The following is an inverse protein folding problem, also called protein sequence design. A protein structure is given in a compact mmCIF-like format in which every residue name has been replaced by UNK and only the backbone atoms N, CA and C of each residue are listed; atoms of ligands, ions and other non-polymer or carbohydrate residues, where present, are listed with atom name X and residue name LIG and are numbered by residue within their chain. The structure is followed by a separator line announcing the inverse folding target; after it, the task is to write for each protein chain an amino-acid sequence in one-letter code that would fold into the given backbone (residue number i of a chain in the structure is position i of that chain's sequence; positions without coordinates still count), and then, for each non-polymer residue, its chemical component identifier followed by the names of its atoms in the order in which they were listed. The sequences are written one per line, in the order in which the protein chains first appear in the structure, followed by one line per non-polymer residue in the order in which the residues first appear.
data_IF_416711294630
#
_entry.id   IF_416711294630
#
_cell.length_a   1.000
_cell.length_b   1.000
_cell.length_c   1.000
_cell.angle_alpha   90.00
_cell.angle_beta   90.00
_cell.angle_gamma   90.00
#
_symmetry.space_group_name_H-M   'P 1'
#
loop_
_entity.id
_entity.type
_entity.pdbx_description
1 polymer ?
#
# COMPACT_ATOMS: atom_id res chain seq x y z
N UNK A 1 21.41 -22.24 -9.95
CA UNK A 1 21.19 -23.41 -9.84
C UNK A 1 22.72 -24.13 -8.94
N UNK A 2 23.83 -23.86 -9.85
CA UNK A 2 24.89 -23.87 -8.74
C UNK A 2 24.93 -23.29 -7.34
N UNK A 3 24.24 -22.86 -6.86
CA UNK A 3 24.02 -22.65 -4.79
C UNK A 3 23.20 -23.16 -4.70
N UNK A 4 22.26 -24.14 -4.88
CA UNK A 4 21.25 -25.16 -4.37
C UNK A 4 22.10 -26.21 -4.45
N UNK A 5 22.57 -26.37 -4.99
CA UNK A 5 23.49 -28.10 -5.35
C UNK A 5 24.85 -28.10 -6.07
N UNK A 6 25.89 -29.17 -6.17
CA UNK A 6 26.26 -28.97 -6.83
C UNK A 6 26.27 -30.34 -8.23
N UNK A 7 24.95 -30.98 -8.06
CA UNK A 7 24.60 -32.19 -8.88
C UNK A 7 23.86 -31.24 -9.35
N UNK A 8 23.20 -30.81 -10.96
CA UNK A 8 22.37 -30.59 -11.52
C UNK A 8 21.16 -30.72 -11.32
N UNK A 9 20.87 -32.15 -11.15
CA UNK A 9 19.64 -32.64 -10.97
C UNK A 9 19.51 -32.49 -9.61
N UNK A 10 19.45 -32.61 -8.30
CA UNK A 10 19.60 -32.29 -7.13
C UNK A 10 19.15 -30.50 -7.08
N UNK A 11 20.05 -30.24 -7.94
CA UNK A 11 19.76 -28.37 -7.92
C UNK A 11 18.39 -27.99 -8.28
N UNK A 12 17.65 -28.81 -9.29
CA UNK A 12 16.51 -28.83 -10.09
C UNK A 12 15.43 -28.84 -9.10
N UNK A 13 15.58 -30.09 -8.65
CA UNK A 13 14.19 -30.62 -7.99
C UNK A 13 13.99 -29.51 -6.54
N UNK A 14 15.20 -29.25 -5.71
CA UNK A 14 15.41 -28.71 -5.20
C UNK A 14 14.60 -26.98 -5.19
N UNK A 15 14.98 -26.65 -6.50
CA UNK A 15 14.33 -25.07 -7.22
C UNK A 15 12.70 -25.31 -7.06
N UNK A 16 12.39 -26.74 -7.74
CA UNK A 16 11.24 -26.98 -8.40
C UNK A 16 10.44 -26.97 -6.60
N UNK A 17 10.96 -27.90 -5.97
CA UNK A 17 9.84 -27.63 -4.78
C UNK A 17 9.68 -26.49 -3.93
N UNK A 18 10.79 -25.44 -3.77
CA UNK A 18 10.60 -23.93 -3.43
C UNK A 18 9.01 -23.41 -4.08
N UNK A 19 9.59 -23.56 -5.52
CA UNK A 19 8.41 -22.93 -6.81
C UNK A 19 7.18 -23.93 -6.40
N UNK A 20 6.84 -24.60 -5.93
CA UNK A 20 5.88 -25.83 -5.87
C UNK A 20 5.26 -25.19 -4.72
N UNK A 21 5.80 -24.34 -3.60
CA UNK A 21 4.88 -23.97 -2.56
C UNK A 21 4.89 -22.67 -2.18
N UNK A 22 5.25 -21.90 -3.41
CA UNK A 22 5.12 -20.50 -3.37
C UNK A 22 3.91 -20.24 -3.92
N UNK A 23 2.62 -20.62 -4.63
CA UNK A 23 1.48 -19.82 -4.83
C UNK A 23 0.96 -20.42 -3.36
N UNK A 24 1.03 -21.24 -2.57
CA UNK A 24 0.00 -21.53 -1.64
C UNK A 24 0.96 -19.92 -0.20
N UNK A 25 1.77 -20.37 -0.23
CA UNK A 25 2.27 -19.22 0.42
C UNK A 25 1.91 -17.85 0.15
N UNK A 26 2.27 -17.71 -0.99
CA UNK A 26 1.74 -16.07 -1.82
C UNK A 26 0.28 -15.89 -1.17
N UNK A 27 -0.55 -16.99 -1.34
CA UNK A 27 -2.25 -16.78 -0.83
C UNK A 27 -2.63 -16.80 0.49
N UNK A 28 -1.33 -17.11 1.29
CA UNK A 28 -1.65 -17.27 2.69
C UNK A 28 -1.50 -15.56 3.24
N UNK A 29 0.25 -14.92 2.75
CA UNK A 29 0.45 -13.61 2.64
C UNK A 29 -0.60 -12.83 2.06
N UNK A 30 -0.67 -12.93 1.17
CA UNK A 30 -1.97 -12.14 0.39
C UNK A 30 -3.26 -11.73 1.34
N UNK A 31 -3.88 -12.69 1.76
CA UNK A 31 -4.95 -12.74 2.86
C UNK A 31 -4.33 -12.23 4.08
N UNK A 32 -3.70 -12.57 4.75
CA UNK A 32 -3.22 -11.86 5.61
C UNK A 32 -3.11 -10.30 5.62
N UNK A 33 -2.17 -9.75 4.45
CA UNK A 33 -1.77 -8.67 3.87
C UNK A 33 -3.40 -7.43 4.11
N UNK A 34 -3.96 -8.28 3.17
CA UNK A 34 -5.97 -7.61 2.87
C UNK A 34 -6.43 -7.68 4.42
N UNK A 35 -6.35 -8.52 5.06
CA UNK A 35 -7.24 -8.58 6.17
C UNK A 35 -6.44 -7.12 7.18
N UNK A 36 -5.12 -7.02 6.98
CA UNK A 36 -4.37 -5.82 8.00
C UNK A 36 -4.88 -4.67 7.14
N UNK A 37 -4.94 -4.55 5.84
CA UNK A 37 -5.20 -3.17 5.25
C UNK A 37 -6.46 -3.05 5.35
N UNK A 38 -7.50 -3.96 5.43
CA UNK A 38 -8.97 -3.66 5.61
C UNK A 38 -9.64 -3.74 6.85
N UNK A 39 -8.41 -3.76 8.03
CA UNK A 39 -8.74 -3.62 9.31
C UNK A 39 -10.17 -4.84 9.99
N UNK A 40 -9.52 -6.35 9.33
CA UNK A 40 -10.23 -7.29 9.81
C UNK A 40 -9.27 -8.05 10.70
N UNK A 41 -10.01 -8.73 12.03
CA UNK A 41 -9.64 -9.61 12.86
C UNK A 41 -8.79 -10.90 12.16
N UNK A 42 -9.23 -11.20 11.24
CA UNK A 42 -8.60 -12.91 10.82
C UNK A 42 -9.40 -12.25 9.20
N UNK A 43 -9.33 -13.00 8.23
CA UNK A 43 -9.55 -13.20 6.79
C UNK A 43 -10.74 -14.57 6.61
N UNK A 44 -11.66 -14.18 6.83
CA UNK A 44 -12.56 -15.54 6.47
C UNK A 44 -13.58 -15.56 5.26
N UNK A 45 -14.41 -16.91 4.88
CA UNK A 45 -15.16 -16.91 3.59
C UNK A 45 -15.88 -15.55 3.36
N UNK A 46 -15.70 -15.30 2.12
CA UNK A 46 -16.44 -13.71 1.72
C UNK A 46 -15.53 -12.65 1.86
N UNK A 47 -14.67 -12.41 2.38
CA UNK A 47 -13.52 -11.16 2.37
C UNK A 47 -12.56 -11.10 1.18
N UNK A 48 -12.57 -12.38 0.43
CA UNK A 48 -11.52 -11.97 -0.64
C UNK A 48 -12.60 -11.32 -2.08
N UNK A 49 -14.21 -11.49 -2.00
CA UNK A 49 -15.34 -10.89 -2.75
C UNK A 49 -15.01 -9.25 -2.38
N UNK A 50 -15.03 -8.79 -0.27
CA UNK A 50 -15.06 -7.70 -0.29
C UNK A 50 -13.65 -6.91 -0.42
N UNK A 51 -12.41 -7.81 -0.80
CA UNK A 51 -11.27 -7.36 -1.16
C UNK A 51 -11.12 -7.00 -2.66
N UNK A 52 -11.87 -7.88 -3.67
CA UNK A 52 -11.38 -7.69 -4.86
C UNK A 52 -12.61 -6.63 -5.19
N UNK A 53 -13.84 -6.64 -4.49
CA UNK A 53 -14.45 -5.07 -5.26
C UNK A 53 -14.26 -3.83 -4.93
N UNK A 54 -13.39 -3.98 -3.86
CA UNK A 54 -12.57 -2.39 -3.63
C UNK A 54 -11.78 -2.07 -4.59
N UNK A 55 -10.84 -3.62 -4.70
CA UNK A 55 -9.81 -2.90 -6.00
C UNK A 55 -10.41 -2.81 -7.23
N UNK A 56 -11.29 -3.74 -7.56
CA UNK A 56 -12.48 -2.92 -8.61
C UNK A 56 -12.61 -1.51 -8.94
N UNK A 57 -13.41 -0.87 -7.56
CA UNK A 57 -14.34 0.36 -7.48
C UNK A 57 -12.94 1.41 -7.69
N UNK A 58 -11.88 1.44 -6.95
CA UNK A 58 -10.42 1.80 -6.93
C UNK A 58 -9.75 2.00 -8.41
N UNK A 59 -10.05 0.84 -9.11
CA UNK A 59 -9.78 0.79 -10.83
C UNK A 59 -10.33 1.97 -11.71
N UNK A 60 -11.54 1.83 -11.08
CA UNK A 60 -12.97 2.53 -12.26
C UNK A 60 -12.62 3.66 -11.97
N UNK A 61 -12.42 3.84 -10.29
CA UNK A 61 -12.53 5.32 -10.19
C UNK A 61 -11.10 6.02 -10.57
N UNK A 62 -9.71 5.66 -10.67
CA UNK A 62 -8.68 5.56 -10.70
C UNK A 62 -8.25 6.28 -9.71
N UNK A 63 -8.61 5.65 -8.71
CA UNK A 63 -8.19 6.24 -6.99
C UNK A 63 -7.06 5.94 -6.82
N UNK A 64 -6.26 7.01 -6.05
CA UNK A 64 -4.73 6.58 -5.71
C UNK A 64 -4.84 5.76 -4.33
N UNK A 65 -4.08 4.57 -4.98
CA UNK A 65 -4.43 2.90 -3.88
C UNK A 65 -3.77 3.52 -2.36
N UNK A 66 -2.84 3.90 -2.42
CA UNK A 66 -1.93 4.93 -1.06
C UNK A 66 -2.78 5.48 -0.16
N UNK A 67 -3.84 6.58 -0.83
CA UNK A 67 -4.28 7.19 0.21
C UNK A 67 -5.66 6.58 0.45
N UNK A 68 -6.29 5.63 -0.26
CA UNK A 68 -7.99 5.07 -0.26
C UNK A 68 -7.64 4.30 1.12
N UNK A 69 -6.42 3.42 1.44
CA UNK A 69 -6.17 2.54 2.40
C UNK A 69 -5.76 3.49 3.58
N UNK A 70 -5.16 4.61 3.54
CA UNK A 70 -4.57 5.34 4.49
C UNK A 70 -6.68 6.08 5.44
N UNK A 71 -7.21 6.97 4.00
CA UNK A 71 -8.39 7.29 4.42
C UNK A 71 -9.27 6.21 4.94
N UNK A 72 -9.93 4.97 4.56
CA UNK A 72 -10.16 3.95 4.96
C UNK A 72 -9.81 3.09 6.61
N UNK A 73 -8.49 3.75 6.61
CA UNK A 73 -8.22 3.60 8.23
C UNK A 73 -8.68 5.01 9.47
N UNK A 74 -8.87 5.78 8.28
CA UNK A 74 -9.89 6.96 9.21
C UNK A 74 -10.63 7.10 9.52
N UNK A 75 -11.47 6.18 8.37
CA UNK A 75 -13.48 5.67 8.61
C UNK A 75 -13.40 4.51 9.72
N UNK A 76 -11.85 3.83 10.10
CA UNK A 76 -12.15 2.88 11.23
C UNK A 76 -12.67 3.43 12.71
N UNK A 77 -12.10 4.46 12.77
CA UNK A 77 -12.59 5.38 13.76
C UNK A 77 -12.18 6.93 13.65
N UNK A 78 -14.20 7.18 13.06
CA UNK A 78 -14.40 8.96 13.14
C UNK A 78 -13.46 9.71 14.07
N UNK A 79 -13.11 11.16 13.66
CA UNK A 79 -13.00 11.72 14.61
C UNK A 79 -11.43 12.20 15.01
N UNK A 80 -11.04 10.55 14.84
CA UNK A 80 -9.47 10.44 15.53
C UNK A 80 -8.03 10.35 13.72
N UNK A 81 -8.84 10.48 13.01
CA UNK A 81 -7.86 10.17 11.83
C UNK A 81 -7.08 11.55 11.61
N UNK A 82 -5.69 11.41 10.16
CA UNK A 82 -4.72 11.87 10.23
C UNK A 82 -4.55 12.76 9.59
N UNK A 83 -6.27 13.62 9.45
CA UNK A 83 -6.80 14.19 7.99
C UNK A 83 -6.15 13.90 7.10
N UNK A 84 -6.24 12.71 6.56
CA UNK A 84 -5.82 12.01 5.03
C UNK A 84 -7.19 12.53 4.16
N UNK A 85 -8.57 12.89 5.04
CA UNK A 85 -9.50 12.94 4.20
C UNK A 85 -9.73 14.71 3.71
N UNK A 86 -8.27 15.68 3.87
CA UNK A 86 -8.25 16.97 3.36
C UNK A 86 -7.24 16.60 2.14
N UNK A 87 -6.56 15.74 1.65
CA UNK A 87 -5.97 14.64 0.66
C UNK A 87 -6.40 13.72 -0.03
N UNK A 88 -7.67 12.76 0.39
CA UNK A 88 -8.69 12.22 -0.56
C UNK A 88 -9.59 11.93 0.05
N UNK A 89 -10.84 11.93 -0.44
CA UNK A 89 -12.29 11.02 -0.16
C UNK A 89 -12.79 10.16 -1.12
N UNK A 90 -13.17 9.13 -0.24
CA UNK A 90 -14.17 8.44 -0.91
C UNK A 90 -15.35 8.70 -2.27
N UNK A 91 -15.29 8.50 -3.55
CA UNK A 91 -16.37 8.79 -3.96
C UNK A 91 -18.10 8.25 -3.48
N UNK A 92 -18.97 8.73 -4.21
CA UNK A 92 -20.46 8.36 -3.51
C UNK A 92 -20.21 6.43 -4.05
N UNK A 93 -19.95 6.20 -4.87
CA UNK A 93 -19.58 4.88 -5.57
C UNK A 93 -18.84 4.11 -4.87
N UNK A 94 -18.22 4.63 -3.60
CA UNK A 94 -17.58 3.26 -2.79
C UNK A 94 -18.96 3.14 -1.40
N UNK A 95 -19.96 3.91 -1.35
CA UNK A 95 -20.98 4.36 -0.67
C UNK A 95 -21.67 2.68 -0.10
N UNK A 96 -21.84 1.86 -1.10
CA UNK A 96 -22.27 0.40 -0.89
C UNK A 96 -21.46 -0.39 -0.43
N UNK A 97 -19.99 -0.31 -0.88
CA UNK A 97 -19.00 -1.02 -0.35
C UNK A 97 -18.43 -0.73 1.03
N UNK A 98 -18.41 0.96 1.22
CA UNK A 98 -18.61 0.94 2.47
C UNK A 98 -19.13 0.62 3.82
N UNK A 99 -20.73 0.30 3.15
CA UNK A 99 -21.96 -0.20 4.31
C UNK A 99 -21.56 -1.73 4.61
N UNK A 100 -21.18 -2.51 3.26
CA UNK A 100 -20.50 -4.01 3.50
C UNK A 100 -19.62 -4.15 4.30
N UNK A 101 -18.40 -3.35 4.34
CA UNK A 101 -16.83 -3.58 5.03
C UNK A 101 -17.31 -2.92 6.71
N UNK A 102 -17.98 -1.85 6.87
CA UNK A 102 -18.52 -1.54 8.10
C UNK A 102 -19.40 -2.64 9.06
N UNK A 103 -20.26 -3.25 8.18
CA UNK A 103 -21.25 -4.29 8.63
C UNK A 103 -20.16 -5.42 8.84
N UNK A 104 -19.49 -5.95 8.17
CA UNK A 104 -18.19 -7.24 8.26
C UNK A 104 -17.18 -6.53 9.40
N UNK A 105 -17.01 -5.47 9.80
CA UNK A 105 -15.97 -5.25 10.57
C UNK A 105 -16.77 -5.02 12.25
N UNK A 106 -17.85 -4.48 12.40
CA UNK A 106 -18.87 -4.18 13.24
C UNK A 106 -18.89 -6.03 14.06
N UNK A 107 -18.55 -7.09 13.50
CA UNK A 107 -18.61 -8.07 14.29
C UNK A 107 -17.44 -8.38 14.88
N UNK A 108 -16.43 -8.02 14.27
CA UNK A 108 -15.17 -8.73 14.86
C UNK A 108 -14.68 -7.68 16.72
N UNK A 109 -13.71 -8.85 17.44
CA UNK A 109 -13.37 -8.62 18.45
C UNK A 109 -12.95 -7.14 18.92
N UNK A 110 -12.05 -6.89 17.78
CA UNK A 110 -11.18 -5.20 18.36
C UNK A 110 -11.85 -4.35 18.38
N UNK A 111 -11.37 -3.28 18.91
CA UNK A 111 -11.65 -1.87 19.75
C UNK A 111 -11.67 -1.48 17.97
N UNK A 112 -12.72 0.24 17.68
CA UNK A 112 -11.96 0.99 16.83
C UNK A 112 -10.68 1.20 16.96
N UNK A 113 -10.31 1.25 17.71
CA UNK A 113 -8.50 2.50 17.82
C UNK A 113 -7.29 0.95 17.50
N UNK A 114 -8.23 0.11 18.07
CA UNK A 114 -7.00 -1.20 17.67
C UNK A 114 -7.21 -1.73 16.34
N UNK A 115 -8.13 -1.32 15.24
CA UNK A 115 -8.27 -1.58 14.00
C UNK A 115 -7.79 0.16 13.19
N UNK A 116 -7.76 0.76 13.73
CA UNK A 116 -7.33 1.85 13.05
C UNK A 116 -5.59 1.75 13.30
N UNK A 117 -4.77 1.42 14.30
CA UNK A 117 -3.64 1.47 14.56
C UNK A 117 -3.29 -0.12 13.55
N UNK A 118 -3.80 -0.79 13.88
CA UNK A 118 -3.33 -1.81 12.82
C UNK A 118 -3.20 -1.45 11.15
N UNK A 119 -4.68 -0.82 10.49
CA UNK A 119 -4.29 -0.51 9.11
C UNK A 119 -3.24 0.69 8.86
N UNK A 120 -3.17 1.75 10.32
CA UNK A 120 -2.41 2.13 9.66
C UNK A 120 -0.54 1.98 9.48
N UNK A 121 -0.08 0.02 10.58
CA UNK A 121 0.94 0.04 10.04
C UNK A 121 0.72 -0.93 8.84
N UNK A 122 -0.28 -0.96 8.22
CA UNK A 122 -0.07 -2.20 7.20
C UNK A 122 -0.46 -0.95 5.88
N UNK A 123 -0.57 0.10 6.12
CA UNK A 123 -0.59 0.81 5.02
C UNK A 123 0.40 2.62 5.15
N UNK A 124 1.18 2.33 4.11
CA UNK A 124 2.47 3.36 4.36
C UNK A 124 1.66 4.56 3.93
N UNK A 125 1.90 6.11 4.82
CA UNK A 125 1.61 6.93 4.08
C UNK A 125 2.59 8.04 3.32
N UNK A 126 3.30 7.52 2.83
CA UNK A 126 4.31 8.12 2.11
C UNK A 126 4.99 6.94 1.39
N UNK A 127 5.21 7.03 0.15
CA UNK A 127 5.68 6.12 -0.75
C UNK A 127 6.54 6.68 -1.98
N UNK A 128 8.05 6.29 -2.42
CA UNK A 128 8.47 6.38 -3.30
C UNK A 128 7.73 7.24 -4.90
N UNK A 129 6.89 8.04 -4.71
CA UNK A 129 6.31 8.44 -5.50
C UNK A 129 7.33 9.00 -7.04
N UNK A 130 6.89 8.57 -7.97
CA UNK A 130 7.96 8.83 -9.09
C UNK A 130 8.13 10.19 -9.73
N UNK A 131 7.10 10.96 -9.67
CA UNK A 131 7.69 12.28 -9.74
C UNK A 131 8.23 13.00 -8.94
N UNK A 132 8.16 12.61 -7.58
CA UNK A 132 9.54 12.62 -6.50
C UNK A 132 11.01 12.17 -6.59
N UNK A 133 10.67 10.63 -7.18
CA UNK A 133 12.18 10.36 -7.10
C UNK A 133 12.54 11.05 -8.24
N UNK A 134 12.09 11.19 -9.15
CA UNK A 134 12.37 12.02 -10.89
C UNK A 134 12.89 13.49 -10.93
N UNK A 135 11.79 14.16 -9.82
CA UNK A 135 12.59 15.63 -9.23
C UNK A 135 13.89 15.52 -8.49
N UNK A 136 14.31 14.53 -7.88
CA UNK A 136 15.64 14.40 -6.91
C UNK A 136 16.44 13.76 -7.63
N UNK A 137 16.25 12.77 -8.94
CA UNK A 137 17.01 12.51 -9.97
C UNK A 137 17.45 13.79 -10.96
N UNK A 138 16.68 14.63 -10.98
CA UNK A 138 16.60 16.05 -12.06
C UNK A 138 17.76 16.88 -11.26
N UNK A 139 17.23 17.13 -9.86
CA UNK A 139 18.08 17.94 -8.98
C UNK A 139 19.93 17.43 -8.63
N UNK A 140 19.53 16.20 -8.56
CA UNK A 140 21.73 15.62 -8.49
C UNK A 140 22.06 15.49 -10.19
N UNK A 141 21.45 15.45 -11.02
CA UNK A 141 22.00 15.55 -12.19
C UNK A 141 22.55 16.95 -12.90
N UNK A 142 21.64 17.74 -12.94
CA UNK A 142 21.49 19.28 -13.08
C UNK A 142 22.31 20.03 -12.46
N UNK A 143 22.28 19.60 -10.88
CA UNK A 143 22.83 20.87 -9.96
C UNK A 143 24.15 20.72 -8.82
N UNK A 144 24.41 19.05 -8.94
CA UNK A 144 24.77 18.09 -8.02
C UNK A 144 23.84 18.42 -6.49
N UNK A 145 22.74 19.03 -6.64
CA UNK A 145 22.28 18.88 -5.39
C UNK A 145 21.17 17.66 -4.94
N UNK A 146 22.10 16.93 -3.95
CA UNK A 146 21.40 15.45 -3.35
C UNK A 146 19.86 15.76 -2.23
N UNK A 147 19.96 17.09 -2.00
CA UNK A 147 18.95 17.25 -0.90
C UNK A 147 17.53 17.06 -0.81
N UNK A 148 17.34 16.64 -1.89
CA UNK A 148 15.72 16.14 -2.58
C UNK A 148 16.27 14.89 -2.17
N UNK A 149 17.17 14.14 -2.65
CA UNK A 149 17.28 12.72 -2.16
C UNK A 149 17.49 12.30 -0.85
N UNK A 150 17.88 13.39 -0.22
CA UNK A 150 18.47 12.67 0.97
C UNK A 150 16.69 13.19 2.10
N UNK A 151 16.09 14.10 1.39
CA UNK A 151 14.90 14.19 2.34
C UNK A 151 13.94 12.70 1.56
N UNK A 152 13.73 12.44 0.70
CA UNK A 152 13.20 11.28 0.29
C UNK A 152 13.24 10.04 1.20
N UNK A 153 15.23 9.90 1.35
CA UNK A 153 15.40 8.86 2.36
C UNK A 153 15.20 8.50 3.49
N UNK A 154 15.29 10.06 4.45
CA UNK A 154 14.89 10.09 5.59
C UNK A 154 13.02 9.81 5.70
N UNK A 155 12.51 10.58 4.68
CA UNK A 155 11.06 10.53 4.79
C UNK A 155 10.17 8.72 4.93
N UNK A 156 10.96 8.16 4.16
CA UNK A 156 11.02 6.95 3.49
C UNK A 156 11.56 5.72 4.66
N UNK A 157 12.38 6.05 5.31
CA UNK A 157 12.79 5.61 6.41
C UNK A 157 11.69 5.10 7.84
N UNK A 158 10.47 6.55 7.90
CA UNK A 158 9.46 6.47 8.53
C UNK A 158 8.51 6.50 7.84
N UNK A 159 7.84 5.26 6.84
CA UNK A 159 6.52 5.53 5.79
C UNK A 159 5.04 5.57 6.47
N UNK A 160 5.19 4.68 7.03
CA UNK A 160 3.79 4.94 8.60
C UNK A 160 3.13 5.95 8.75
N UNK A 161 4.82 6.89 9.44
CA UNK A 161 3.97 7.78 10.56
C UNK A 161 3.80 9.12 9.54
N UNK A 162 2.88 9.57 9.54
CA UNK A 162 2.07 10.42 8.55
C UNK A 162 1.93 11.97 9.76
N UNK A 163 2.42 12.72 8.63
CA UNK A 163 3.17 14.27 9.34
C UNK A 163 2.43 14.93 8.60
N UNK A 164 1.53 16.14 8.92
CA UNK A 164 1.06 17.26 8.23
C UNK A 164 1.83 17.97 7.77
N UNK A 165 3.01 17.93 8.51
CA UNK A 165 4.10 19.26 7.51
C UNK A 165 4.59 18.33 6.72
N UNK A 166 4.44 17.49 6.27
CA UNK A 166 5.37 16.68 5.23
C UNK A 166 4.06 15.91 4.06
N UNK A 167 2.86 16.49 4.54
CA UNK A 167 1.57 16.08 3.89
C UNK A 167 2.23 16.26 2.57
N UNK A 168 3.00 17.20 1.63
CA UNK A 168 3.20 17.51 0.32
C UNK A 168 3.89 15.91 -0.61
N UNK A 169 4.19 15.51 0.18
CA UNK A 169 4.56 13.70 -0.52
C UNK A 169 4.58 12.96 -0.15
N UNK A 170 2.84 13.01 0.18
CA UNK A 170 1.52 11.72 -0.01
C UNK A 170 0.85 12.17 -1.01
N UNK A 171 1.07 13.34 -1.75
CA UNK A 171 0.09 14.09 -3.14
C UNK A 171 0.40 13.00 -4.17
N UNK A 172 -0.73 12.71 -5.08
CA UNK A 172 -0.57 12.15 -6.23
C UNK A 172 0.14 12.77 -6.97
N UNK A 173 0.74 12.24 -8.30
CA UNK A 173 1.57 13.86 -9.21
C UNK A 173 0.15 14.69 -9.67
N UNK A 174 0.23 15.46 -10.20
CA UNK A 174 -0.30 16.75 -10.87
C UNK A 174 -0.35 16.17 -12.26
N UNK A 175 -0.93 16.63 -13.30
CA UNK A 175 -1.00 15.97 -14.74
C UNK A 175 0.12 16.44 -15.15
N UNK A 176 0.63 17.36 -15.06
CA UNK A 176 2.05 17.88 -15.68
C UNK A 176 3.68 17.16 -14.93
N UNK A 177 3.35 16.43 -13.85
CA UNK A 177 4.31 15.90 -13.38
C UNK A 177 4.14 14.35 -13.45
N UNK A 178 3.06 13.76 -14.12
CA UNK A 178 2.99 12.66 -14.60
C UNK A 178 4.39 11.74 -15.67
N UNK A 179 4.93 10.82 -14.56
CA UNK A 179 5.76 10.19 -15.33
C UNK A 179 5.46 8.94 -15.69
N UNK A 180 5.63 9.40 -17.58
CA UNK A 180 4.73 8.10 -18.43
C UNK A 180 5.89 6.96 -18.89
N UNK A 181 7.44 7.31 -18.65
CA UNK A 181 8.39 6.43 -18.53
C UNK A 181 9.49 6.22 -17.43
N UNK A 182 9.49 5.15 -16.50
CA UNK A 182 10.17 4.63 -15.82
C UNK A 182 11.74 3.78 -16.19
N UNK A 183 13.01 4.44 -16.64
CA UNK A 183 14.10 3.44 -17.11
C UNK A 183 14.81 2.57 -15.73
N UNK A 184 14.24 1.33 -15.54
CA UNK A 184 15.12 0.41 -14.82
C UNK A 184 16.66 0.29 -15.50
N UNK A 185 17.45 1.25 -15.07
CA UNK A 185 18.69 1.45 -15.72
C UNK A 185 19.26 0.01 -15.90
N UNK A 186 19.21 -1.03 -17.28
CA UNK A 186 20.01 -2.11 -17.72
C UNK A 186 20.19 -1.62 -18.94
#
# INVERSE_FOLDING_TARGET
LPLLDKDTGQATERAQAVIDVFPEQYQVEYRQGMARKLGLAGFEDGDEVLASDLLALMAQERTDFTLAFRRLADLAQPGTGQQIGELFEFSDAFTPWLQRWNQRTSGDPQSASERQAMMYRASPAFIPRNHLVEAAINSAEADGDYAPFNQLVDLLGQPHDFRQDLARFAYPPRPDQVVTQTFCGT
#
